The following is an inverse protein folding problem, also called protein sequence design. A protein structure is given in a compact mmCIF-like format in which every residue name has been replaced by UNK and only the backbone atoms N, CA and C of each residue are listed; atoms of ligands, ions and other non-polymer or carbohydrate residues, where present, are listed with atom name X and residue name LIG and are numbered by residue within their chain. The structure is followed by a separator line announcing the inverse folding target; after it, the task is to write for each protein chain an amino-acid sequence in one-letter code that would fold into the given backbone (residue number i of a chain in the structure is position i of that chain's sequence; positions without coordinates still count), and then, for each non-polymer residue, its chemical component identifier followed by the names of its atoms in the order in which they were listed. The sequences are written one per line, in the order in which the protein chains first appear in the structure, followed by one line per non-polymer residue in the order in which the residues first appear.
data_IF_670722058978
#
_entry.id   IF_670722058978
#
_cell.length_a   1.000
_cell.length_b   1.000
_cell.length_c   1.000
_cell.angle_alpha   90.00
_cell.angle_beta   90.00
_cell.angle_gamma   90.00
#
_symmetry.space_group_name_H-M   'P 1'
#
loop_
_entity.id
_entity.type
_entity.pdbx_description
1 polymer ?
#
# COMPACT_ATOMS: atom_id res chain seq x y z
N UNK A 1 -34.17 -0.65 29.65
CA UNK A 1 -32.94 0.17 28.07
C UNK A 1 -32.50 -0.76 27.11
N UNK A 2 -33.29 -1.07 25.84
CA UNK A 2 -32.49 -2.55 25.53
C UNK A 2 -31.43 -2.06 24.56
N UNK A 3 -30.44 -1.16 24.70
CA UNK A 3 -29.10 -0.65 23.91
C UNK A 3 -28.32 -1.12 24.85
N UNK A 4 -28.62 -1.23 26.60
CA UNK A 4 -28.07 -1.11 27.31
C UNK A 4 -27.66 -3.17 27.75
N UNK A 5 -28.88 -3.48 27.37
CA UNK A 5 -29.11 -5.05 27.31
C UNK A 5 -27.95 -5.52 26.32
N UNK A 6 -28.09 -4.95 25.39
CA UNK A 6 -27.68 -5.84 23.87
C UNK A 6 -25.74 -5.09 24.46
N UNK A 7 -25.65 -3.92 24.83
CA UNK A 7 -24.16 -3.69 25.27
C UNK A 7 -23.43 -4.53 26.05
N UNK A 8 -24.44 -4.69 27.30
CA UNK A 8 -23.88 -6.30 28.01
C UNK A 8 -24.33 -7.48 27.18
N UNK A 9 -24.48 -7.90 27.01
CA UNK A 9 -24.77 -9.24 26.09
C UNK A 9 -23.29 -9.19 25.06
N UNK A 10 -22.57 -8.35 24.59
CA UNK A 10 -21.74 -7.85 23.78
C UNK A 10 -20.64 -7.90 24.55
N UNK A 11 -20.80 -7.43 25.87
CA UNK A 11 -19.52 -7.55 26.65
C UNK A 11 -18.98 -8.76 27.29
N UNK A 12 -20.11 -9.78 27.31
CA UNK A 12 -20.15 -10.90 27.68
C UNK A 12 -19.50 -11.66 27.01
N UNK A 13 -20.18 -11.85 25.55
CA UNK A 13 -19.12 -12.49 24.49
C UNK A 13 -17.81 -12.28 24.33
N UNK A 14 -17.18 -11.10 24.74
CA UNK A 14 -16.15 -10.76 24.73
C UNK A 14 -15.19 -11.37 25.77
N UNK A 15 -15.91 -11.56 26.69
CA UNK A 15 -14.94 -12.18 28.10
C UNK A 15 -15.23 -13.90 28.15
N UNK A 16 -15.84 -14.26 27.22
CA UNK A 16 -16.18 -15.63 26.80
C UNK A 16 -15.23 -16.45 25.72
N UNK A 17 -14.18 -15.21 25.21
CA UNK A 17 -13.41 -15.64 24.23
C UNK A 17 -13.56 -15.74 22.88
N UNK A 18 -14.90 -15.00 22.50
CA UNK A 18 -15.43 -15.17 21.10
C UNK A 18 -14.53 -14.64 19.93
N UNK A 19 -13.31 -15.29 19.91
CA UNK A 19 -12.05 -14.13 19.05
C UNK A 19 -12.29 -14.27 17.42
N UNK A 20 -13.33 -15.31 17.33
CA UNK A 20 -13.58 -15.50 15.66
C UNK A 20 -15.01 -14.19 15.20
N UNK A 21 -15.60 -14.18 16.65
CA UNK A 21 -16.71 -12.71 16.26
C UNK A 21 -16.53 -11.28 17.00
N UNK A 22 -14.96 -11.06 17.03
CA UNK A 22 -14.47 -10.08 17.63
C UNK A 22 -14.31 -8.57 16.55
N UNK A 23 -14.41 -8.98 15.29
CA UNK A 23 -14.92 -8.30 14.04
C UNK A 23 -16.11 -7.91 14.02
N UNK A 24 -17.11 -9.00 13.87
CA UNK A 24 -18.50 -8.69 14.19
C UNK A 24 -18.99 -7.73 14.78
N UNK A 25 -18.56 -7.85 16.24
CA UNK A 25 -18.74 -7.78 18.12
C UNK A 25 -18.57 -6.13 17.40
N UNK A 26 -17.21 -5.37 16.88
CA UNK A 26 -16.64 -4.19 16.50
C UNK A 26 -17.62 -3.44 15.81
N UNK A 27 -18.36 -4.27 14.70
CA UNK A 27 -19.18 -3.68 14.18
C UNK A 27 -20.63 -3.00 14.51
N UNK A 28 -20.89 -4.06 15.70
CA UNK A 28 -22.18 -3.72 16.31
C UNK A 28 -21.79 -2.27 17.16
N UNK A 29 -20.75 -2.22 18.32
CA UNK A 29 -20.40 -1.66 18.71
C UNK A 29 -20.39 0.12 18.16
N UNK A 30 -19.83 -0.15 16.90
CA UNK A 30 -19.54 1.10 15.68
C UNK A 30 -20.89 1.70 15.49
N UNK A 31 -21.86 0.43 15.23
CA UNK A 31 -23.47 0.91 14.88
C UNK A 31 -23.94 1.21 15.72
N UNK A 32 -23.70 0.81 17.20
CA UNK A 32 -24.25 1.69 18.43
C UNK A 32 -23.59 3.35 18.73
N UNK A 33 -22.23 2.96 18.73
CA UNK A 33 -21.96 4.64 18.55
C UNK A 33 -21.71 4.83 19.84
N UNK A 34 -21.69 6.60 20.12
CA UNK A 34 -20.95 7.09 21.34
C UNK A 34 -21.25 6.30 22.71
N UNK A 35 -22.63 5.97 22.96
CA UNK A 35 -23.56 4.65 23.85
C UNK A 35 -22.19 3.38 24.10
N UNK A 36 -21.60 3.24 23.45
CA UNK A 36 -20.84 1.85 23.81
C UNK A 36 -19.18 2.49 23.94
N UNK A 37 -19.11 3.86 23.97
CA UNK A 37 -17.99 4.12 25.07
C UNK A 37 -17.60 3.38 26.05
N UNK A 38 -18.45 3.59 27.46
CA UNK A 38 -18.29 3.00 28.63
C UNK A 38 -17.81 1.60 28.71
N UNK A 39 -18.64 0.88 27.53
CA UNK A 39 -18.23 -0.87 27.60
C UNK A 39 -16.80 -1.51 26.55
N UNK A 40 -16.64 -0.06 25.43
CA UNK A 40 -15.57 -0.95 24.99
C UNK A 40 -14.79 -0.42 25.46
N UNK A 41 -14.06 0.81 26.52
CA UNK A 41 -12.73 1.26 27.23
C UNK A 41 -12.43 0.34 28.11
N UNK A 42 -13.31 -0.81 28.94
CA UNK A 42 -13.03 -1.47 29.45
C UNK A 42 -11.96 -2.47 28.78
N UNK A 43 -12.01 -2.91 27.49
CA UNK A 43 -11.48 -3.44 27.10
C UNK A 43 -10.33 -3.17 26.30
N UNK A 44 -10.18 -1.83 26.28
CA UNK A 44 -8.59 -1.39 25.94
C UNK A 44 -7.35 -1.87 26.76
N UNK A 45 -7.62 -1.94 27.50
CA UNK A 45 -6.28 -2.67 28.61
C UNK A 45 -6.68 -4.67 28.96
N UNK A 46 -7.47 -5.30 27.76
CA UNK A 46 -7.06 -6.45 27.58
C UNK A 46 -6.01 -6.81 27.20
N UNK A 47 -5.22 -8.09 27.52
CA UNK A 47 -4.61 -8.94 27.56
C UNK A 47 -4.16 -9.60 26.16
N UNK A 48 -5.25 -9.64 25.37
CA UNK A 48 -5.54 -9.86 24.43
C UNK A 48 -5.56 -9.14 23.46
N UNK A 49 -4.19 -8.97 22.17
CA UNK A 49 -4.41 -8.16 21.40
C UNK A 49 -5.65 -7.40 20.41
N UNK A 50 -6.25 -9.01 20.05
CA UNK A 50 -7.35 -8.82 19.40
C UNK A 50 -8.93 -8.33 19.95
N UNK A 51 -8.63 -8.82 21.22
CA UNK A 51 -9.54 -7.55 21.62
C UNK A 51 -9.21 -6.18 21.66
N UNK A 52 -7.95 -5.79 22.36
CA UNK A 52 -7.75 -4.63 22.33
C UNK A 52 -8.06 -4.13 20.86
N UNK A 53 -7.73 -3.82 19.87
CA UNK A 53 -7.64 -4.06 18.75
C UNK A 53 -9.21 -3.74 18.28
N UNK A 54 -10.12 -4.75 18.54
CA UNK A 54 -11.53 -4.65 17.89
C UNK A 54 -11.97 -3.81 18.57
N UNK A 55 -12.38 -3.49 20.05
CA UNK A 55 -12.83 -2.86 20.77
C UNK A 55 -12.28 -1.02 20.57
N UNK A 56 -10.92 -0.94 20.58
CA UNK A 56 -10.35 0.28 20.38
C UNK A 56 -10.78 1.00 18.69
N UNK A 57 -11.31 -0.22 17.73
CA UNK A 57 -11.28 0.12 16.10
C UNK A 57 -12.54 0.72 16.15
N UNK A 58 -13.83 0.29 17.36
CA UNK A 58 -15.03 0.43 17.47
C UNK A 58 -14.95 2.02 18.11
N UNK A 59 -14.07 2.45 18.87
CA UNK A 59 -13.90 3.71 19.62
C UNK A 59 -13.41 4.74 18.68
N UNK A 60 -12.59 4.27 18.14
CA UNK A 60 -12.07 5.06 17.07
C UNK A 60 -12.86 5.54 16.06
N UNK A 61 -12.90 4.92 15.54
CA UNK A 61 -14.30 5.06 14.70
C UNK A 61 -15.45 5.88 15.01
N UNK A 62 -15.98 5.76 15.98
CA UNK A 62 -16.70 6.29 16.55
C UNK A 62 -16.55 7.77 17.63
N UNK A 63 -15.43 7.90 17.36
CA UNK A 63 -14.66 9.57 17.87
C UNK A 63 -14.02 9.57 19.33
N UNK A 64 -13.94 8.28 19.87
CA UNK A 64 -13.15 8.11 21.05
C UNK A 64 -11.79 8.30 20.80
N UNK A 65 -11.38 9.51 21.45
CA UNK A 65 -9.89 9.88 21.56
C UNK A 65 -9.08 9.07 22.31
N UNK A 66 -9.92 8.06 23.40
CA UNK A 66 -9.23 7.27 24.28
C UNK A 66 -8.34 5.89 23.57
N UNK A 67 -9.15 5.60 22.26
CA UNK A 67 -8.71 4.35 21.23
C UNK A 67 -7.62 4.59 20.68
N UNK A 68 -7.47 5.83 20.25
CA UNK A 68 -6.13 6.40 19.54
C UNK A 68 -4.83 5.70 20.27
N UNK A 69 -4.22 5.84 21.13
CA UNK A 69 -3.04 5.11 21.97
C UNK A 69 -3.13 3.51 21.91
N UNK A 70 -4.33 2.83 22.10
CA UNK A 70 -4.41 2.01 22.13
C UNK A 70 -4.16 1.10 20.66
N UNK A 71 -4.81 1.83 19.31
CA UNK A 71 -4.24 1.23 17.80
C UNK A 71 -3.04 1.56 17.71
N UNK A 72 -2.42 2.95 18.04
CA UNK A 72 -0.91 3.46 17.69
C UNK A 72 -0.06 2.36 18.48
N UNK A 73 -0.45 1.68 20.10
CA UNK A 73 0.91 0.64 20.18
C UNK A 73 0.45 -0.25 19.49
N UNK A 74 -0.27 -0.80 18.95
CA UNK A 74 -0.65 -1.55 17.78
C UNK A 74 0.23 -1.68 17.24
N UNK A 75 -0.22 -0.72 15.97
CA UNK A 75 0.49 -0.41 15.19
C UNK A 75 2.23 0.08 15.37
N UNK A 76 2.43 0.16 16.60
CA UNK A 76 4.00 0.53 16.32
C UNK A 76 4.70 -0.74 16.74
N UNK A 77 3.91 -1.93 16.59
CA UNK A 77 4.49 -3.40 17.77
C UNK A 77 4.71 -3.89 16.40
N UNK A 78 6.21 -4.13 16.31
CA UNK A 78 6.96 -5.03 15.18
C UNK A 78 6.44 -6.71 15.23
N UNK A 79 6.11 -7.37 14.31
CA UNK A 79 5.47 -8.66 14.02
C UNK A 79 4.10 -9.00 14.83
N UNK A 80 3.42 -7.97 15.31
CA UNK A 80 2.08 -8.21 15.71
C UNK A 80 0.90 -8.06 14.41
N UNK A 81 0.51 -9.32 14.54
CA UNK A 81 -0.36 -9.83 13.35
C UNK A 81 -1.32 -8.79 13.09
N UNK A 82 -2.12 -7.68 13.57
CA UNK A 82 -3.31 -6.36 13.58
C UNK A 82 -2.33 -5.01 13.35
N UNK A 83 -0.91 -5.34 13.38
CA UNK A 83 -0.36 -4.44 12.70
C UNK A 83 -0.69 -3.17 11.77
N UNK A 84 -0.18 -3.66 10.69
CA UNK A 84 -1.00 -2.98 9.18
C UNK A 84 -2.73 -2.91 8.95
N UNK A 85 -3.34 -3.46 10.00
CA UNK A 85 -4.50 -3.23 9.91
C UNK A 85 -4.75 -1.92 10.82
N UNK A 86 -3.61 -1.87 12.14
CA UNK A 86 -4.32 -0.51 13.22
C UNK A 86 -3.54 0.69 12.11
N UNK A 87 -2.05 0.20 11.01
CA UNK A 87 -1.96 1.46 10.33
C UNK A 87 -3.24 2.15 9.75
N UNK A 88 -3.76 1.15 8.81
CA UNK A 88 -5.27 2.10 8.22
C UNK A 88 -5.84 2.43 9.11
N UNK A 89 -6.53 2.21 10.12
CA UNK A 89 -7.20 2.48 11.07
C UNK A 89 -6.29 4.11 11.73
N UNK A 90 -5.39 3.76 11.89
CA UNK A 90 -4.94 5.55 12.50
C UNK A 90 -5.36 6.49 10.83
N UNK A 91 -5.17 6.16 9.80
CA UNK A 91 -5.68 6.91 8.50
C UNK A 91 -6.84 6.87 8.25
N UNK A 92 -7.72 6.07 8.58
CA UNK A 92 -8.94 6.40 8.14
C UNK A 92 -9.77 7.20 9.68
N UNK A 93 -9.19 7.23 10.98
CA UNK A 93 -9.82 7.97 12.33
C UNK A 93 -9.99 9.48 12.14
N UNK A 94 -9.09 10.29 11.33
CA UNK A 94 -8.94 11.61 11.06
C UNK A 94 -8.70 12.42 11.96
N UNK A 95 -8.36 11.58 12.81
CA UNK A 95 -7.66 12.16 13.98
C UNK A 95 -6.13 12.49 14.13
N UNK A 96 -6.02 13.85 14.03
CA UNK A 96 -4.52 14.52 14.19
C UNK A 96 -3.91 13.72 14.84
N UNK A 97 -4.06 13.16 16.69
CA UNK A 97 -3.37 12.65 16.95
C UNK A 97 -2.80 11.43 16.39
N UNK A 98 -3.42 10.86 15.66
CA UNK A 98 -2.38 9.74 15.44
C UNK A 98 -1.69 9.55 14.58
N UNK A 99 -0.94 10.69 13.92
CA UNK A 99 0.24 11.15 12.99
C UNK A 99 1.51 11.23 14.25
N UNK A 100 1.09 11.10 16.02
CA UNK A 100 2.33 10.68 16.49
C UNK A 100 2.95 9.02 16.29
N UNK A 101 1.61 8.34 16.08
CA UNK A 101 1.98 7.14 15.88
C UNK A 101 2.41 6.37 14.40
N UNK A 102 2.33 7.27 13.71
CA UNK A 102 2.23 6.86 12.16
C UNK A 102 4.20 7.38 11.89
N UNK A 103 4.46 8.50 12.38
CA UNK A 103 6.08 9.07 12.42
C UNK A 103 6.91 7.82 12.60
N UNK A 104 7.21 7.03 13.76
CA UNK A 104 8.00 6.34 13.85
C UNK A 104 8.16 5.25 12.74
N UNK A 105 7.39 4.75 12.50
CA UNK A 105 6.94 3.59 11.79
C UNK A 105 7.16 3.88 9.91
N UNK A 106 7.62 5.29 9.63
CA UNK A 106 7.95 5.75 8.21
C UNK A 106 9.30 4.93 8.09
N UNK A 107 9.95 4.82 9.33
CA UNK A 107 11.43 4.71 9.25
C UNK A 107 11.79 2.97 9.36
N UNK A 108 10.42 2.24 9.42
CA UNK A 108 10.48 0.76 9.74
C UNK A 108 11.27 -0.25 9.24
N UNK A 109 11.81 -1.66 9.33
CA UNK A 109 12.62 -2.35 8.85
C UNK A 109 11.50 -2.68 7.75
N UNK A 110 10.37 -3.12 8.12
CA UNK A 110 9.64 -3.54 6.35
C UNK A 110 9.05 -2.32 5.75
N UNK A 111 9.33 -2.31 4.69
CA UNK A 111 9.19 -1.65 3.47
C UNK A 111 7.52 -1.43 2.81
N UNK A 112 6.74 -2.85 3.53
CA UNK A 112 5.12 -2.50 3.21
C UNK A 112 4.57 -1.56 4.11
N UNK A 113 5.20 -2.02 5.36
CA UNK A 113 4.59 -1.31 6.34
C UNK A 113 4.49 0.55 6.38
N UNK A 114 5.81 0.87 6.14
CA UNK A 114 6.78 2.19 5.61
C UNK A 114 5.83 2.56 4.21
N UNK A 115 5.20 2.27 3.19
CA UNK A 115 4.15 2.36 2.66
C UNK A 115 3.27 2.59 2.55
N UNK A 116 2.21 2.08 3.94
CA UNK A 116 0.99 1.96 4.63
C UNK A 116 1.10 3.31 5.22
N UNK A 117 2.27 3.71 6.05
CA UNK A 117 2.45 4.70 7.15
C UNK A 117 2.73 5.94 6.37
N UNK A 118 3.29 6.41 4.94
CA UNK A 118 3.61 6.77 4.32
C UNK A 118 2.21 7.28 3.76
N UNK A 119 1.52 6.42 3.34
CA UNK A 119 0.12 6.39 2.74
C UNK A 119 -0.92 7.37 3.62
N UNK A 120 -1.23 6.84 4.95
CA UNK A 120 -1.65 7.56 6.04
C UNK A 120 -0.74 9.40 6.28
N UNK A 121 0.35 9.64 6.76
CA UNK A 121 1.04 10.10 6.74
C UNK A 121 0.75 11.80 5.50
N UNK A 122 0.36 11.32 4.19
CA UNK A 122 0.22 12.04 3.21
C UNK A 122 -1.66 12.28 3.04
N UNK A 123 -2.11 11.24 3.90
CA UNK A 123 -3.51 11.77 3.86
C UNK A 123 -3.81 12.87 4.80
N UNK A 124 -3.03 12.83 5.83
CA UNK A 124 -2.94 13.99 6.97
C UNK A 124 -2.01 15.19 6.36
N UNK A 125 -1.97 15.35 5.07
CA UNK A 125 -0.83 16.35 4.94
C UNK A 125 0.45 16.42 5.72
N UNK A 126 0.89 15.37 6.24
CA UNK A 126 2.14 15.68 7.50
C UNK A 126 3.35 16.34 7.22
N UNK A 127 4.44 17.46 7.01
CA UNK A 127 4.92 17.84 6.75
C UNK A 127 6.35 16.73 6.12
N UNK A 128 6.62 16.16 6.98
CA UNK A 128 7.58 14.71 6.57
C UNK A 128 7.31 14.42 5.34
N UNK A 129 6.22 14.36 4.66
CA UNK A 129 6.07 14.02 3.13
C UNK A 129 5.92 15.60 2.44
N UNK A 130 6.97 15.52 1.63
CA UNK A 130 7.44 16.91 1.10
C UNK A 130 6.50 16.39 -0.59
N UNK A 131 5.76 17.09 -1.32
CA UNK A 131 5.36 16.50 -2.34
C UNK A 131 5.26 17.73 -3.25
N UNK A 132 6.09 17.53 -4.32
CA UNK A 132 6.43 18.47 -5.76
C UNK A 132 5.56 17.81 -6.87
N UNK A 133 4.42 17.98 -7.61
CA UNK A 133 4.19 17.37 -9.08
C UNK A 133 5.03 18.23 -10.31
N UNK A 134 4.96 17.49 -11.12
CA UNK A 134 5.61 17.59 -12.25
C UNK A 134 4.84 17.38 -13.08
N UNK A 135 5.21 18.50 -14.26
CA UNK A 135 4.19 18.80 -15.48
C UNK A 135 4.50 18.06 -16.80
N UNK A 136 3.35 17.27 -17.52
CA UNK A 136 3.80 16.79 -18.93
C UNK A 136 4.36 17.84 -20.21
N UNK A 137 5.49 17.22 -20.73
CA UNK A 137 5.93 17.84 -21.75
C UNK A 137 5.17 18.23 -22.65
N UNK A 138 4.41 17.18 -23.21
CA UNK A 138 3.46 17.30 -24.23
C UNK A 138 2.20 18.09 -23.97
N UNK A 139 1.52 17.77 -22.82
CA UNK A 139 0.88 19.11 -22.40
C UNK A 139 0.93 19.85 -21.32
N UNK A 140 1.44 21.00 -20.59
CA UNK A 140 1.82 21.65 -19.14
C UNK A 140 0.43 21.84 -18.91
N UNK A 141 -0.64 22.01 -19.13
CA UNK A 141 -1.77 21.57 -17.92
C UNK A 141 -1.78 20.49 -17.00
N UNK A 142 -1.37 19.22 -17.96
CA UNK A 142 -1.58 18.06 -16.95
C UNK A 142 -0.44 17.84 -16.55
N UNK A 143 -0.43 16.59 -15.05
CA UNK A 143 0.71 16.31 -14.17
C UNK A 143 1.08 15.71 -14.93
N UNK A 144 2.01 15.12 -14.96
CA UNK A 144 3.12 14.13 -15.42
C UNK A 144 2.94 12.84 -14.03
N UNK A 145 3.62 13.19 -12.98
CA UNK A 145 3.83 12.70 -11.72
C UNK A 145 3.98 13.72 -10.57
N UNK A 146 3.83 13.12 -9.51
CA UNK A 146 4.28 13.83 -8.04
C UNK A 146 5.68 13.27 -7.49
N UNK A 147 6.28 13.83 -7.28
CA UNK A 147 7.61 13.10 -6.44
C UNK A 147 7.32 13.48 -4.75
N UNK A 148 6.84 12.37 -4.09
CA UNK A 148 6.84 12.77 -2.68
C UNK A 148 8.53 12.36 -2.10
N UNK A 149 9.21 12.91 -1.28
CA UNK A 149 10.23 12.70 -0.75
C UNK A 149 9.78 12.98 1.03
N UNK A 150 10.05 11.61 1.46
CA UNK A 150 9.37 10.94 3.21
C UNK A 150 11.16 11.88 3.99
N UNK A 151 10.84 12.65 4.90
CA UNK A 151 12.17 12.74 5.51
C UNK A 151 12.37 11.37 6.70
N UNK A 152 12.74 10.78 6.76
CA UNK A 152 13.26 9.97 7.33
C UNK A 152 14.50 8.96 7.45
N UNK A 153 14.74 8.17 8.65
CA UNK A 153 16.28 7.30 8.83
C UNK A 153 15.95 6.27 8.67
N UNK A 154 15.38 5.48 8.39
CA UNK A 154 14.79 4.32 7.83
C UNK A 154 15.71 3.30 6.48
N UNK A 155 15.61 2.51 6.30
CA UNK A 155 16.47 1.70 4.74
C UNK A 155 16.24 2.38 3.69
N UNK A 156 16.56 3.18 2.71
CA UNK A 156 16.37 3.13 1.66
C UNK A 156 15.53 2.71 0.78
N UNK A 157 14.20 3.14 0.11
CA UNK A 157 12.94 2.53 -0.37
C UNK A 157 12.90 3.72 -1.25
N UNK A 158 12.29 3.37 -2.61
CA UNK A 158 11.72 3.95 -3.82
C UNK A 158 9.92 2.81 -3.89
N UNK A 159 8.94 3.98 -3.67
CA UNK A 159 7.81 2.80 -4.10
C UNK A 159 7.01 4.38 -4.91
N UNK A 160 6.54 3.23 -6.14
CA UNK A 160 6.03 4.24 -7.45
C UNK A 160 4.93 3.32 -7.28
N UNK A 161 3.79 4.43 -6.85
CA UNK A 161 2.56 4.66 -6.91
C UNK A 161 1.67 4.95 -8.21
N UNK A 162 0.82 4.01 -8.94
CA UNK A 162 0.46 4.09 -10.36
C UNK A 162 -0.92 4.52 -10.63
N UNK A 163 -1.71 4.47 -9.20
CA UNK A 163 -3.48 4.48 -9.42
C UNK A 163 -3.75 6.11 -8.95
N UNK A 164 -5.17 6.38 -9.11
CA UNK A 164 -5.35 7.93 -9.00
C UNK A 164 -4.45 9.17 -9.43
N UNK A 165 -3.36 9.13 -8.90
CA UNK A 165 -2.25 9.95 -9.15
C UNK A 165 -0.96 9.52 -8.75
N UNK A 166 -0.44 9.39 -10.19
CA UNK A 166 1.20 8.92 -10.49
C UNK A 166 2.27 9.48 -9.37
N UNK A 167 2.89 8.53 -8.57
CA UNK A 167 3.60 9.40 -7.68
C UNK A 167 4.75 8.50 -7.73
N UNK A 168 6.69 8.84 -7.43
CA UNK A 168 7.32 8.47 -7.48
C UNK A 168 7.37 8.52 -6.04
N UNK A 169 8.16 7.75 -5.00
CA UNK A 169 8.16 8.42 -3.23
C UNK A 169 9.43 7.79 -3.23
N UNK A 170 10.10 8.71 -2.30
CA UNK A 170 11.52 8.37 -1.92
C UNK A 170 11.77 8.41 -0.68
N UNK A 171 12.17 7.76 0.35
CA UNK A 171 12.03 7.54 1.73
C UNK A 171 13.80 7.78 1.87
N UNK A 172 14.08 9.22 2.30
CA UNK A 172 15.06 9.47 2.81
C UNK A 172 15.31 10.84 1.90
N UNK A 173 15.70 11.60 2.37
CA UNK A 173 16.06 13.56 2.08
C UNK A 173 17.26 13.11 1.29
N UNK A 174 18.01 12.49 1.78
CA UNK A 174 19.73 12.71 1.32
C UNK A 174 20.11 11.27 0.31
N UNK A 175 18.58 10.44 -0.25
CA UNK A 175 19.52 9.01 -0.61
C UNK A 175 20.27 9.30 -1.52
N UNK A 176 22.04 8.54 -1.59
CA UNK A 176 22.67 9.50 -2.54
C UNK A 176 22.46 8.17 -3.81
N UNK A 177 22.85 8.66 -5.00
CA UNK A 177 23.19 7.53 -5.73
C UNK A 177 24.96 7.66 -6.07
N UNK A 178 25.33 6.16 -6.00
CA UNK A 178 26.71 5.68 -6.17
C UNK A 178 27.42 6.30 -7.49
N UNK A 179 28.50 6.68 -7.11
CA UNK A 179 29.60 7.26 -8.22
C UNK A 179 30.72 6.24 -8.11
N UNK A 180 31.49 5.81 -9.49
CA UNK A 180 31.07 6.29 -10.30
C UNK A 180 29.55 5.94 -11.23
N UNK A 181 29.16 6.13 -11.96
CA UNK A 181 27.82 5.77 -12.95
C UNK A 181 27.71 6.10 -13.70
N UNK A 182 27.06 5.28 -15.13
CA UNK A 182 26.60 5.36 -16.27
C UNK A 182 25.33 5.02 -16.55
N UNK A 183 24.72 5.39 -17.13
CA UNK A 183 23.34 5.06 -17.83
C UNK A 183 22.93 5.49 -19.33
N UNK A 184 23.13 4.65 -20.12
CA UNK A 184 22.53 5.01 -22.05
C UNK A 184 20.84 3.81 -21.85
N UNK A 185 20.09 4.85 -21.83
CA UNK A 185 18.71 4.30 -22.35
C UNK A 185 18.72 3.28 -23.40
N UNK A 186 18.40 2.41 -23.68
CA UNK A 186 18.77 1.19 -24.94
C UNK A 186 17.95 2.13 -25.95
N UNK A 187 17.02 2.83 -26.29
CA UNK A 187 16.65 3.57 -27.28
C UNK A 187 17.60 4.93 -27.68
N UNK A 188 18.34 5.32 -26.88
CA UNK A 188 19.22 6.77 -26.44
C UNK A 188 18.46 7.99 -26.60
N UNK A 189 17.77 7.81 -26.04
CA UNK A 189 16.76 8.63 -25.76
C UNK A 189 17.52 10.18 -23.98
N UNK A 190 18.09 8.95 -23.39
CA UNK A 190 18.15 9.77 -22.15
C UNK A 190 19.75 9.03 -21.78
N UNK A 191 20.58 9.83 -21.43
CA UNK A 191 22.32 9.40 -20.82
C UNK A 191 22.17 10.43 -19.49
N UNK A 192 22.68 9.30 -18.36
CA UNK A 192 23.19 9.80 -16.74
C UNK A 192 24.54 9.57 -17.44
N UNK A 193 25.81 10.49 -16.43
CA UNK A 193 27.15 9.87 -16.26
C UNK A 193 27.39 10.81 -15.16
N UNK A 194 28.40 10.09 -14.30
CA UNK A 194 28.61 11.18 -12.93
C UNK A 194 29.88 10.14 -12.80
N UNK A 195 30.90 10.96 -12.84
CA UNK A 195 31.89 11.09 -12.56
C UNK A 195 32.49 11.30 -10.72
N UNK A 196 33.45 10.46 -9.77
CA UNK A 196 33.94 11.12 -8.52
C UNK A 196 34.36 12.51 -8.56
N UNK A 197 35.30 12.57 -9.56
CA UNK A 197 35.71 14.29 -9.25
C UNK A 197 34.98 15.24 -9.39
N UNK A 198 34.03 15.02 -10.17
CA UNK A 198 33.12 16.20 -10.09
C UNK A 198 31.98 16.48 -8.97
N UNK A 199 31.42 14.44 -8.77
CA UNK A 199 30.35 15.02 -7.39
C UNK A 199 29.01 14.73 -8.01
N UNK A 200 28.81 15.65 -9.00
CA UNK A 200 27.54 16.09 -9.92
C UNK A 200 27.16 14.86 -10.96
N UNK A 201 26.17 14.55 -10.61
CA UNK A 201 25.27 13.81 -11.75
C UNK A 201 25.43 14.71 -13.33
N UNK A 202 25.33 14.20 -14.30
CA UNK A 202 25.31 14.92 -15.91
C UNK A 202 24.03 13.97 -16.76
N UNK A 203 23.28 15.63 -17.14
CA UNK A 203 22.35 14.66 -17.55
C UNK A 203 22.06 15.06 -19.00
N UNK A 204 21.58 13.92 -19.88
CA UNK A 204 21.28 14.61 -20.97
C UNK A 204 20.02 14.04 -21.73
N UNK A 205 19.24 14.51 -22.63
CA UNK A 205 18.31 13.94 -23.13
C UNK A 205 18.75 14.21 -24.95
N UNK A 206 17.87 13.46 -25.33
CA UNK A 206 18.11 12.66 -26.85
C UNK A 206 16.59 14.06 -27.10
N UNK A 207 16.78 15.69 -27.77
CA UNK A 207 15.33 16.00 -28.37
C UNK A 207 14.86 14.98 -29.59
N UNK A 208 13.47 15.22 -29.05
CA UNK A 208 12.39 14.03 -30.31
C UNK A 208 12.37 14.81 -31.15
N UNK A 209 12.40 16.20 -31.40
CA UNK A 209 11.93 17.18 -33.05
C UNK A 209 13.35 16.95 -33.99
N UNK A 210 14.56 17.14 -32.88
CA UNK A 210 15.87 17.56 -34.38
C UNK A 210 16.53 16.31 -33.93
N UNK A 211 16.72 15.22 -33.14
CA UNK A 211 17.86 14.27 -33.11
C UNK A 211 18.74 14.73 -32.26
N UNK A 212 19.17 16.32 -31.69
CA UNK A 212 20.32 16.38 -31.07
C UNK A 212 19.91 16.31 -29.45
N UNK A 213 21.30 16.59 -29.33
CA UNK A 213 21.69 16.27 -27.03
C UNK A 213 20.63 17.50 -26.93
N UNK A 214 20.35 17.75 -25.53
CA UNK A 214 19.84 19.25 -25.03
C UNK A 214 21.08 19.50 -24.69
N UNK A 215 21.23 20.68 -24.08
CA UNK A 215 22.06 21.21 -22.90
C UNK A 215 22.35 19.75 -21.79
N UNK A 216 23.94 20.16 -21.76
CA UNK A 216 24.11 19.39 -20.06
C UNK A 216 23.28 20.06 -19.10
N UNK A 217 22.59 19.20 -18.33
CA UNK A 217 21.93 19.45 -16.84
C UNK A 217 22.84 18.81 -16.08
N UNK A 218 23.30 19.53 -15.01
CA UNK A 218 24.11 19.09 -13.93
C UNK A 218 23.05 19.14 -12.49
N UNK A 219 22.87 18.39 -11.63
CA UNK A 219 22.41 18.02 -10.15
C UNK A 219 22.61 17.10 -9.44
N UNK A 220 22.70 17.22 -7.85
CA UNK A 220 23.57 16.66 -7.16
C UNK A 220 23.30 15.41 -7.18
N UNK A 221 24.24 14.23 -6.68
CA UNK A 221 24.23 13.38 -6.86
C UNK A 221 23.81 12.69 -5.91
N UNK A 222 21.55 12.75 -6.16
CA UNK A 222 21.20 12.34 -4.83
C UNK A 222 19.87 12.00 -5.48
N UNK A 223 19.30 10.79 -4.98
CA UNK A 223 18.01 10.28 -5.81
C UNK A 223 16.57 11.22 -6.01
N UNK A 224 16.46 11.88 -4.97
CA UNK A 224 15.38 12.93 -5.25
C UNK A 224 15.88 13.81 -6.21
N UNK A 225 16.94 14.53 -6.41
CA UNK A 225 17.45 15.24 -7.35
C UNK A 225 17.82 15.51 -8.64
N UNK A 226 17.75 13.79 -8.91
CA UNK A 226 18.05 13.00 -9.96
C UNK A 226 16.59 12.97 -10.52
N UNK A 227 15.37 12.58 -9.94
CA UNK A 227 14.42 12.80 -10.44
C UNK A 227 13.49 13.83 -10.35
N UNK A 228 14.30 14.66 -9.67
CA UNK A 228 13.74 16.44 -10.08
C UNK A 228 14.52 17.23 -11.86
N UNK A 229 15.36 16.63 -12.19
CA UNK A 229 16.05 16.78 -13.05
C UNK A 229 15.48 16.04 -14.24
N UNK A 230 14.96 14.56 -14.42
CA UNK A 230 14.54 14.19 -15.36
C UNK A 230 13.36 14.28 -15.26
N UNK A 231 12.14 14.99 -14.29
CA UNK A 231 11.19 15.13 -14.45
C UNK A 231 10.38 16.76 -15.08
N UNK A 232 11.38 17.82 -14.51
CA UNK A 232 11.33 19.10 -14.35
C UNK A 232 10.96 19.43 -15.92
N UNK A 233 10.42 20.40 -16.45
CA UNK A 233 10.19 20.57 -18.25
C UNK A 233 11.46 21.41 -18.03
N UNK A 234 11.55 21.32 -19.58
CA UNK A 234 13.11 21.82 -19.95
C UNK A 234 12.60 23.64 -20.63
N UNK A 235 12.57 24.25 -19.48
CA UNK A 235 12.34 25.66 -19.21
C UNK A 235 14.01 26.40 -19.06
N UNK A 236 14.09 27.25 -19.42
CA UNK A 236 15.36 28.03 -19.08
C UNK A 236 14.90 28.51 -17.74
N UNK A 237 15.39 28.50 -16.48
CA UNK A 237 15.58 28.99 -15.27
C UNK A 237 15.56 30.63 -15.34
N UNK A 238 15.60 31.38 -14.33
CA UNK A 238 15.88 32.82 -14.23
C UNK A 238 17.64 32.41 -14.64
N UNK A 239 18.31 31.71 -14.29
CA UNK A 239 19.32 31.91 -14.68
C UNK A 239 19.99 31.77 -16.32
N UNK A 240 18.82 31.14 -17.12
CA UNK A 240 18.81 31.25 -18.71
C UNK A 240 19.13 29.56 -18.94
N UNK A 241 19.78 29.13 -17.71
CA UNK A 241 20.06 27.66 -17.81
C UNK A 241 18.66 26.84 -18.16
N UNK A 242 18.62 25.28 -18.65
CA UNK A 242 17.54 24.62 -18.68
C UNK A 242 17.77 23.74 -17.35
N UNK A 243 16.25 23.93 -16.54
CA UNK A 243 16.54 23.22 -15.25
C UNK A 243 16.01 21.56 -14.98
N UNK A 244 15.71 21.13 -16.05
CA UNK A 244 15.23 19.75 -16.21
C UNK A 244 14.93 19.27 -17.49
N UNK A 245 14.80 17.72 -18.30
CA UNK A 245 14.18 16.99 -19.19
C UNK A 245 12.62 16.57 -19.52
N UNK A 246 12.04 16.52 -19.02
CA UNK A 246 10.50 16.80 -19.11
C UNK A 246 10.05 14.93 -18.86
N UNK A 247 11.22 14.51 -18.62
CA UNK A 247 10.63 13.02 -18.88
C UNK A 247 8.97 12.64 -18.53
N UNK A 248 7.97 11.51 -19.16
CA UNK A 248 7.14 11.08 -18.59
C UNK A 248 7.71 10.22 -17.68
N UNK A 249 6.64 9.85 -16.86
CA UNK A 249 6.72 8.70 -16.00
C UNK A 249 7.53 7.59 -15.54
N UNK A 250 6.95 7.01 -16.97
CA UNK A 250 7.63 5.73 -17.71
C UNK A 250 9.02 5.30 -18.18
N UNK A 251 9.71 6.77 -18.36
CA UNK A 251 11.17 7.12 -18.81
C UNK A 251 11.90 6.96 -17.53
N UNK A 252 11.22 7.87 -15.86
CA UNK A 252 11.89 8.10 -15.08
C UNK A 252 11.93 6.70 -14.34
N UNK A 253 10.94 6.24 -14.27
CA UNK A 253 10.94 4.79 -13.68
C UNK A 253 11.60 3.82 -13.80
N UNK A 254 11.56 3.54 -15.54
CA UNK A 254 12.39 2.99 -16.15
C UNK A 254 14.21 3.31 -15.71
N UNK A 255 14.60 4.31 -16.03
CA UNK A 255 15.81 4.89 -15.15
C UNK A 255 16.31 4.66 -14.02
N UNK A 256 15.26 4.46 -12.61
CA UNK A 256 15.21 4.28 -11.67
C UNK A 256 15.65 3.02 -11.33
N UNK A 257 14.96 2.09 -12.00
CA UNK A 257 14.48 0.33 -12.28
C UNK A 257 15.67 0.21 -12.60
N UNK A 258 16.80 0.59 -13.52
CA UNK A 258 17.89 0.00 -14.13
C UNK A 258 19.05 0.43 -13.40
N UNK A 259 18.88 1.38 -12.44
CA UNK A 259 19.97 1.81 -11.69
C UNK A 259 19.89 1.45 -10.23
N UNK A 260 18.43 0.78 -10.07
CA UNK A 260 18.32 -0.08 -8.91
C UNK A 260 19.02 -1.48 -8.60
N UNK A 261 18.55 -2.35 -10.21
CA UNK A 261 19.24 -3.71 -10.30
C UNK A 261 20.62 -3.63 -10.50
N UNK A 262 21.27 -2.49 -11.58
CA UNK A 262 22.60 -2.47 -11.62
C UNK A 262 23.75 -1.73 -9.86
N UNK A 263 22.75 -1.53 -9.02
CA UNK A 263 23.22 -1.26 -7.56
C UNK A 263 23.38 -0.17 -7.52
N UNK A 264 23.31 1.15 -8.32
CA UNK A 264 24.05 2.05 -8.48
C UNK A 264 23.16 3.19 -7.52
N UNK A 265 21.46 2.77 -7.19
CA UNK A 265 20.91 2.83 -6.39
C UNK A 265 20.58 1.58 -5.23
N UNK A 266 21.38 1.93 -4.16
CA UNK A 266 21.39 0.57 -3.00
C UNK A 266 19.76 0.97 -2.49
N UNK A 267 18.70 0.78 -3.32
CA UNK A 267 17.38 1.13 -2.12
C UNK A 267 16.97 -0.24 -2.59
N UNK A 268 15.51 -0.36 -1.77
CA UNK A 268 14.44 -1.70 -2.24
C UNK A 268 14.00 -0.45 -3.22
N UNK A 269 13.10 -1.50 -3.99
CA UNK A 269 12.04 -0.77 -4.92
C UNK A 269 10.80 -1.40 -5.51
N UNK A 270 9.83 -0.83 -4.87
CA UNK A 270 8.48 -1.12 -4.90
C UNK A 270 7.86 -0.44 -6.01
N UNK A 271 6.57 -1.81 -6.59
CA UNK A 271 5.83 -0.48 -7.35
C UNK A 271 4.79 -1.16 -7.43
N UNK A 272 3.53 -0.19 -7.07
CA UNK A 272 1.95 -0.36 -6.73
C UNK A 272 1.34 -1.59 -7.38
N UNK A 273 1.58 -3.08 -6.91
CA UNK A 273 0.38 -3.80 -7.54
C UNK A 273 -1.08 -3.55 -7.30
N UNK A 274 -1.76 -3.64 -7.71
CA UNK A 274 -2.95 -3.70 -7.95
C UNK A 274 -3.82 -5.23 -7.67
N UNK A 275 -3.40 -4.87 -5.84
CA UNK A 275 -3.97 -6.03 -5.24
C UNK A 275 -5.49 -6.04 -4.74
N UNK A 276 -6.42 -6.95 -5.25
CA UNK A 276 -8.26 -6.61 -4.61
C UNK A 276 -8.03 -6.21 -3.32
N UNK A 277 -7.51 -6.68 -1.97
CA UNK A 277 -7.34 -6.74 -0.97
C UNK A 277 -6.66 -4.97 -0.30
N UNK A 278 -6.10 -4.38 -1.36
CA UNK A 278 -6.11 -2.88 -1.33
C UNK A 278 -6.83 -2.16 -1.66
N UNK A 279 -8.20 -2.64 -2.58
CA UNK A 279 -9.01 -2.02 -3.04
C UNK A 279 -10.15 -2.55 -2.28
N UNK A 280 -10.50 -3.20 -1.60
CA UNK A 280 -11.92 -3.96 -0.70
C UNK A 280 -11.50 -4.21 1.05
N UNK A 281 -10.48 -4.65 1.17
CA UNK A 281 -10.05 -4.63 3.02
C UNK A 281 -9.83 -6.62 2.68
N UNK A 282 -9.61 -6.59 3.27
CA UNK A 282 -8.99 -8.51 3.61
C UNK A 282 -10.15 -9.03 3.41
N UNK A 283 -10.22 -9.74 2.82
CA UNK A 283 -11.42 -10.02 2.26
C UNK A 283 -11.29 -11.44 3.38
N UNK A 284 -12.99 -11.18 3.95
CA UNK A 284 -13.17 -12.36 4.95
C UNK A 284 -12.91 -13.55 4.22
N UNK A 285 -11.97 -15.07 3.83
CA UNK A 285 -12.21 -15.80 3.71
C UNK A 285 -13.04 -16.62 4.04
N UNK A 286 -14.69 -16.34 3.99
CA UNK A 286 -15.76 -17.09 4.56
C UNK A 286 -15.19 -18.47 3.58
N UNK A 287 -14.91 -19.63 4.57
CA UNK A 287 -14.74 -20.87 3.87
C UNK A 287 -16.40 -21.09 2.71
N UNK A 288 -16.89 -20.94 1.76
CA UNK A 288 -17.88 -21.32 0.92
C UNK A 288 -18.19 -22.72 2.25
N UNK A 289 -19.37 -22.81 2.35
CA UNK A 289 -19.32 -24.25 3.33
C UNK A 289 -20.56 -25.16 1.89
N UNK A 290 -19.55 -25.00 0.70
CA UNK A 290 -20.61 -25.68 -0.49
C UNK A 290 -19.57 -25.99 -1.06
N UNK A 291 -18.12 -27.01 -0.68
CA UNK A 291 -17.83 -27.93 -1.86
C UNK A 291 -17.47 -29.47 -1.49
N UNK A 292 -18.01 -29.93 -0.14
CA UNK A 292 -18.40 -31.53 0.20
C UNK A 292 -18.95 -32.00 0.60
N UNK A 293 -20.66 -31.37 -0.49
CA UNK A 293 -21.82 -31.80 -0.56
C UNK A 293 -21.94 -32.69 -1.92
N UNK A 294 -21.07 -32.18 -2.76
CA UNK A 294 -21.44 -32.27 -4.40
C UNK A 294 -20.78 -34.45 -4.38
N UNK A 295 -20.17 -34.58 -3.77
CA UNK A 295 -19.28 -36.19 -3.85
C UNK A 295 -20.23 -37.00 -3.01
N UNK A 296 -20.77 -36.52 -2.16
CA UNK A 296 -22.14 -37.46 -1.64
C UNK A 296 -23.00 -37.94 -2.52
N UNK A 297 -23.52 -37.62 -3.84
CA UNK A 297 -24.71 -38.20 -4.70
C UNK A 297 -23.84 -39.60 -5.68
N UNK A 298 -22.71 -39.84 -5.70
CA UNK A 298 -21.94 -40.50 -6.42
C UNK A 298 -22.15 -42.49 -5.89
N UNK A 299 -22.42 -42.28 -4.52
CA UNK A 299 -22.76 -43.68 -4.25
C UNK A 299 -24.27 -43.80 -4.12
N UNK A 300 -24.68 -44.04 -4.90
CA UNK A 300 -26.32 -44.48 -5.02
C UNK A 300 -26.04 -46.46 -5.22
N UNK A 301 -26.36 -47.59 -4.64
CA UNK A 301 -25.85 -48.86 -4.98
C UNK A 301 -26.22 -49.45 -6.01
N UNK A 302 -25.50 -49.92 -6.72
CA UNK A 302 -25.33 -50.79 -7.93
C UNK A 302 -26.76 -52.06 -7.66
N UNK A 303 -27.92 -51.50 -7.75
CA UNK A 303 -29.41 -52.74 -7.75
C UNK A 303 -28.39 -53.98 -8.91
N UNK A 304 -28.39 -54.89 -8.38
CA UNK A 304 -27.89 -56.39 -8.72
C UNK A 304 -28.88 -56.69 -10.07
N UNK A 305 -27.90 -57.18 -11.36
CA UNK A 305 -28.42 -57.37 -12.19
C UNK A 305 -29.66 -59.30 -11.82
N UNK A 306 -30.88 -58.71 -11.75
CA UNK A 306 -32.20 -59.95 -11.91
C UNK A 306 -32.34 -60.41 -13.40
N UNK A 307 -32.07 -61.23 -13.33
CA UNK A 307 -31.73 -62.66 -14.52
C UNK A 307 -33.19 -62.26 -15.73
N UNK A 308 -33.47 -61.86 -16.47
CA UNK A 308 -34.52 -62.17 -17.29
C UNK A 308 -34.10 -63.17 -18.70
N UNK A 309 -34.19 -64.20 -18.17
CA UNK A 309 -34.90 -65.31 -19.42
C UNK A 309 -35.20 -64.97 -20.18
N UNK A 310 -34.76 -65.13 -21.79
CA UNK A 310 -36.01 -65.42 -22.62
C UNK A 310 -35.96 -66.92 -22.57
N UNK A 311 -37.29 -67.07 -22.75
CA UNK A 311 -37.98 -68.46 -23.39
C UNK A 311 -39.19 -68.49 -23.88
N UNK A 312 -38.86 -68.39 -25.56
CA UNK A 312 -39.82 -68.39 -26.49
C UNK A 312 -41.01 -69.76 -26.17
N UNK A 313 -42.09 -69.37 -26.09
CA UNK A 313 -43.39 -70.86 -26.27
C UNK A 313 -43.82 -70.47 -27.51
N UNK A 314 -44.73 -71.05 -28.26
CA UNK A 314 -45.17 -70.99 -29.64
C UNK A 314 -47.08 -71.59 -29.15
N UNK A 315 -47.28 -70.68 -29.69
CA UNK A 315 -48.94 -71.62 -30.77
C UNK A 315 -50.23 -72.01 -30.51
N UNK A 316 -51.26 -71.80 -30.45
CA UNK A 316 -52.11 -72.45 -30.80
C UNK A 316 -53.29 -72.63 -29.54
N UNK A 317 -54.66 -71.99 -29.54
CA UNK A 317 -55.10 -72.37 -30.98
C UNK A 317 -57.31 -73.05 -30.59
N UNK A 318 -58.04 -72.60 -31.09
CA UNK A 318 -59.63 -72.54 -30.67
C UNK A 318 -60.78 -71.53 -30.42
#
# INVERSE_FOLDING_TARGET
NYIERRLNELDELVRQGAADRLHTISLLWEGIGRQAWPHVRDFYASDDVAVRYYSARAGLRTGDVNAAPVIGAIAQTEGAALRAAAIRELQYCGMSQAVRYLLPIVSDADAAVRVAAYEALRAFRHPVVRSRAFRAAADPSQVNFTLDVVDCDGPPLIYVQRTRHARIVVFGRNMPVQLPMFYAHPQGWVTLNAHEATGDLTLMCRTRRSGRFSDTLHVPARVPEMIRGLAQLPLPGSSGVVEGLGLPLSLVVQVLHALHEDGTIGSEFIVESLDIDRLFGPADQQQRPEADEIESIEQAPQRESGDFRNDGGAVGGE
#
